data_IF_512589126220
#
_entry.id   IF_512589126220
#
_cell.length_a   1.000
_cell.length_b   1.000
_cell.length_c   1.000
_cell.angle_alpha   90.00
_cell.angle_beta   90.00
_cell.angle_gamma   90.00
#
_symmetry.space_group_name_H-M   'P 1'
#
loop_
_entity.id
_entity.type
_entity.pdbx_description
1 polymer ?
#
# COMPACT_ATOMS: atom_id res chain seq x y z
N UNK A 1 2.76 5.54 21.38
CA UNK A 1 0.88 4.59 21.45
C UNK A 1 0.90 3.74 20.43
N UNK A 2 0.46 2.41 21.38
CA UNK A 2 0.35 1.43 20.71
C UNK A 2 -0.76 1.43 19.51
N UNK A 3 -0.25 1.13 18.21
CA UNK A 3 -1.21 0.58 16.82
C UNK A 3 -1.37 -0.59 16.32
N UNK A 4 -2.42 -1.15 17.05
CA UNK A 4 -2.38 -2.99 17.10
C UNK A 4 -2.48 -3.07 15.46
N UNK A 5 -3.30 -2.10 14.51
CA UNK A 5 -4.37 -2.10 13.31
C UNK A 5 -3.09 -1.94 12.37
N UNK A 6 -1.96 -1.70 12.55
CA UNK A 6 -0.65 -0.86 11.41
C UNK A 6 0.20 -2.11 11.72
N UNK A 7 0.03 -3.01 9.89
CA UNK A 7 0.79 -3.92 9.44
C UNK A 7 2.04 -4.00 8.60
N UNK A 8 2.71 -4.20 8.36
CA UNK A 8 3.56 -4.45 6.99
C UNK A 8 3.39 -5.43 6.15
N UNK A 9 3.45 -5.35 5.54
CA UNK A 9 2.78 -5.70 4.22
C UNK A 9 3.55 -5.80 3.23
N UNK A 10 3.42 -6.73 1.76
CA UNK A 10 4.32 -6.59 0.69
C UNK A 10 3.05 -6.89 -0.25
N UNK A 11 2.97 -5.55 -1.41
CA UNK A 11 1.51 -5.64 -2.11
C UNK A 11 2.63 -5.80 -3.87
N UNK A 12 2.08 -6.94 -4.79
CA UNK A 12 2.43 -6.24 -6.05
C UNK A 12 1.85 -5.63 -6.65
N UNK A 13 2.62 -4.55 -7.28
CA UNK A 13 2.13 -2.95 -8.07
C UNK A 13 1.74 -3.31 -9.85
N UNK A 14 0.97 -3.90 -9.97
CA UNK A 14 1.20 -4.50 -11.47
C UNK A 14 1.45 -3.24 -12.11
N UNK A 15 1.09 -1.78 -12.50
CA UNK A 15 1.38 -1.23 -12.97
C UNK A 15 2.88 -0.24 -12.81
N UNK A 16 3.58 -0.57 -11.77
CA UNK A 16 5.05 -0.69 -11.41
C UNK A 16 5.99 -1.26 -11.47
N UNK A 17 5.12 -2.85 -12.39
CA UNK A 17 5.80 -4.25 -12.41
C UNK A 17 6.79 -4.44 -11.07
N UNK A 18 6.53 -4.31 -9.56
CA UNK A 18 7.60 -4.48 -8.80
C UNK A 18 6.00 -4.35 -7.26
N UNK A 19 7.25 -5.22 -6.82
CA UNK A 19 6.81 -5.12 -5.04
C UNK A 19 7.33 -4.03 -4.41
N UNK A 20 5.84 -3.87 -3.53
CA UNK A 20 5.95 -2.76 -2.71
C UNK A 20 6.09 -2.79 -1.12
N UNK A 21 6.78 -2.48 -0.42
CA UNK A 21 6.55 -3.06 0.81
C UNK A 21 6.07 -1.57 2.08
N UNK A 22 4.75 -1.95 2.13
CA UNK A 22 3.93 -0.75 3.19
C UNK A 22 3.30 -1.12 4.33
N UNK A 23 3.73 -0.37 5.12
CA UNK A 23 3.32 -0.17 6.49
C UNK A 23 1.61 0.29 6.29
N UNK A 24 0.42 -0.51 6.55
CA UNK A 24 -1.03 -0.67 6.25
C UNK A 24 -1.79 -0.85 7.15
N UNK A 25 -3.01 -0.10 7.47
CA UNK A 25 -4.26 -0.70 8.25
C UNK A 25 -4.84 -1.54 7.29
N UNK A 26 -5.64 -2.45 8.48
CA UNK A 26 -6.68 -3.41 8.16
C UNK A 26 -7.36 -2.88 7.04
N UNK A 27 -8.43 -1.63 7.46
CA UNK A 27 -8.98 -1.09 6.79
C UNK A 27 -8.25 -0.48 5.14
N UNK A 28 -7.11 -0.61 4.82
CA UNK A 28 -6.37 -0.12 3.63
C UNK A 28 -6.41 -1.23 3.06
N UNK A 29 -5.80 -2.37 3.56
CA UNK A 29 -6.03 -3.44 2.95
C UNK A 29 -7.37 -3.76 1.98
N UNK A 30 -8.43 -3.66 3.18
CA UNK A 30 -9.90 -3.68 2.16
C UNK A 30 -10.15 -2.84 1.06
N UNK A 31 -9.50 -1.64 1.34
CA UNK A 31 -9.66 -0.47 0.09
C UNK A 31 -8.85 -1.09 -1.04
N UNK A 32 -7.68 -1.16 -1.13
CA UNK A 32 -6.53 -2.05 -1.75
C UNK A 32 -7.67 -3.11 -2.68
N UNK A 33 -7.93 -3.91 -2.00
CA UNK A 33 -8.67 -5.57 -2.45
C UNK A 33 -9.71 -4.96 -3.58
N UNK A 34 -10.69 -4.08 -2.92
CA UNK A 34 -11.89 -3.00 -3.71
C UNK A 34 -11.36 -2.53 -4.90
N UNK A 35 -10.38 -1.90 -4.58
CA UNK A 35 -10.06 -0.71 -5.49
C UNK A 35 -8.82 -0.89 -6.68
N UNK A 36 -8.12 -2.22 -6.48
CA UNK A 36 -7.26 -2.47 -7.35
C UNK A 36 -5.86 -1.82 -6.09
N UNK A 37 -5.29 -1.91 -7.61
CA UNK A 37 -3.65 -1.84 -6.92
C UNK A 37 -2.73 -0.10 -7.50
N UNK A 38 -3.66 0.32 -8.25
CA UNK A 38 -4.07 1.49 -8.91
C UNK A 38 -3.91 2.76 -7.97
N UNK A 39 -4.42 2.95 -7.22
CA UNK A 39 -4.71 4.15 -6.12
C UNK A 39 -3.08 4.12 -5.33
N UNK A 40 -2.55 2.64 -5.32
CA UNK A 40 -1.56 2.52 -4.60
C UNK A 40 -0.07 3.37 -5.74
N UNK A 41 -0.05 2.87 -6.68
CA UNK A 41 0.48 3.20 -7.98
C UNK A 41 0.76 4.78 -7.94
N UNK A 42 -0.35 5.64 -7.76
CA UNK A 42 -0.94 7.14 -8.12
C UNK A 42 -0.49 7.29 -6.81
N UNK A 43 -0.12 6.96 -5.76
CA UNK A 43 -0.05 7.67 -4.41
C UNK A 43 1.74 7.79 -4.28
N UNK A 44 1.86 6.59 -4.37
CA UNK A 44 3.34 6.41 -4.70
C UNK A 44 3.65 7.35 -5.90
N UNK A 45 3.52 7.80 -7.17
CA UNK A 45 3.62 8.81 -8.04
C UNK A 45 3.73 9.72 -7.90
N UNK A 46 2.74 10.36 -6.94
CA UNK A 46 3.02 11.47 -6.04
C UNK A 46 3.81 11.38 -4.56
N UNK A 47 4.36 10.54 -4.67
CA UNK A 47 5.77 10.62 -3.34
C UNK A 47 5.09 10.68 -1.60
N UNK A 48 3.77 10.40 -1.55
CA UNK A 48 2.88 10.83 -0.65
C UNK A 48 3.10 9.38 0.22
N UNK A 49 4.12 8.25 -0.08
CA UNK A 49 4.24 6.73 0.36
C UNK A 49 5.54 6.14 -0.18
N UNK A 50 6.25 6.37 1.14
CA UNK A 50 7.81 6.21 1.20
C UNK A 50 7.73 4.97 0.81
N UNK A 51 8.11 3.95 -0.72
CA UNK A 51 8.42 2.87 -0.46
C UNK A 51 10.04 2.48 -0.22
N UNK A 52 10.36 1.76 0.32
CA UNK A 52 11.72 1.30 0.54
C UNK A 52 11.92 -0.43 0.52
#
# INVERSE_FOLDING_TARGET
RFLPNLQKKKIWVQELNRFVTLKLSTSALRTINKNGTAEIAKMIKEGKVKVN
#
